data_IF_776729898258
#
_entry.id   IF_776729898258
#
_cell.length_a   1.000
_cell.length_b   1.000
_cell.length_c   1.000
_cell.angle_alpha   90.00
_cell.angle_beta   90.00
_cell.angle_gamma   90.00
#
_symmetry.space_group_name_H-M   'P 1'
#
loop_
_entity.id
_entity.type
_entity.pdbx_description
1 polymer ?
#
# COMPACT_ATOMS: atom_id res chain seq x y z
N UNK A 1 -5.14 -2.32 -2.17
CA UNK A 1 -6.04 -0.60 -1.90
C UNK A 1 -5.07 -0.13 -2.83
N UNK A 2 -4.08 0.05 -2.69
CA UNK A 2 -3.29 0.82 -4.20
C UNK A 2 -2.55 -0.02 -4.76
N UNK A 3 -2.06 0.67 -5.84
CA UNK A 3 -0.86 -0.33 -6.75
C UNK A 3 0.12 0.66 -7.18
N UNK A 4 1.33 0.19 -7.55
CA UNK A 4 2.74 0.41 -8.25
C UNK A 4 2.89 0.17 -9.24
N UNK A 5 3.12 1.11 -10.14
CA UNK A 5 3.77 0.76 -11.78
C UNK A 5 4.41 1.81 -12.30
N UNK A 6 5.65 0.69 -12.69
CA UNK A 6 6.12 1.65 -14.03
C UNK A 6 5.74 1.65 -15.26
N UNK A 7 6.01 2.58 -15.41
CA UNK A 7 6.09 3.18 -17.39
C UNK A 7 7.57 3.43 -17.40
N UNK A 8 7.90 2.61 -18.59
CA UNK A 8 9.26 2.29 -19.33
C UNK A 8 9.35 3.55 -20.22
N UNK A 9 8.60 4.14 -20.91
CA UNK A 9 8.91 4.72 -22.24
C UNK A 9 8.95 6.68 -21.20
N UNK A 10 8.08 6.85 -20.13
CA UNK A 10 8.39 7.92 -19.31
C UNK A 10 9.48 7.69 -18.61
N UNK A 11 9.60 6.43 -17.64
CA UNK A 11 10.15 6.39 -17.16
C UNK A 11 9.87 7.04 -15.81
N UNK A 12 8.67 6.75 -15.66
CA UNK A 12 8.18 7.17 -14.33
C UNK A 12 7.62 5.87 -13.76
N UNK A 13 7.32 6.21 -12.19
CA UNK A 13 6.74 5.42 -11.54
C UNK A 13 5.41 6.09 -10.83
N UNK A 14 3.95 5.24 -11.19
CA UNK A 14 3.02 5.59 -10.51
C UNK A 14 2.06 4.87 -9.36
N UNK A 15 1.65 5.93 -8.06
CA UNK A 15 1.01 4.91 -7.20
C UNK A 15 -0.57 5.27 -7.31
N UNK A 16 -1.29 4.12 -7.45
CA UNK A 16 -2.68 4.80 -7.52
C UNK A 16 -3.38 4.01 -6.67
N UNK A 17 -4.51 4.98 -5.98
CA UNK A 17 -5.04 4.72 -5.40
C UNK A 17 -6.58 4.12 -5.53
N UNK A 18 -7.33 3.62 -4.68
CA UNK A 18 -8.48 3.37 -4.74
C UNK A 18 -9.63 3.99 -4.86
N UNK A 19 -10.34 4.60 -5.84
CA UNK A 19 -11.21 5.38 -5.74
C UNK A 19 -11.88 5.79 -4.50
N UNK A 20 -12.75 4.81 -3.52
CA UNK A 20 -13.43 4.81 -2.17
C UNK A 20 -12.31 5.72 -1.61
N UNK A 21 -11.11 5.88 -1.25
CA UNK A 21 -10.71 6.90 -0.58
C UNK A 21 -10.54 8.57 -0.40
N UNK A 22 -11.87 9.00 -1.82
CA UNK A 22 -12.32 10.09 -2.01
C UNK A 22 -13.30 10.37 -0.44
N UNK A 23 -13.79 9.47 0.25
CA UNK A 23 -15.20 9.27 1.23
C UNK A 23 -13.95 9.45 2.12
N UNK A 24 -14.81 10.84 2.96
CA UNK A 24 -14.00 11.03 4.32
C UNK A 24 -14.25 10.02 5.22
N UNK A 25 -15.05 8.99 5.33
CA UNK A 25 -15.73 7.59 6.08
C UNK A 25 -14.15 6.94 6.01
N UNK A 26 -13.86 6.93 5.22
CA UNK A 26 -12.17 6.34 5.31
C UNK A 26 -11.32 7.00 5.58
N UNK A 27 -11.01 6.59 7.31
CA UNK A 27 -9.53 7.32 7.77
C UNK A 27 -8.11 7.73 7.22
N UNK A 28 -7.91 8.92 7.33
CA UNK A 28 -6.71 9.44 5.98
C UNK A 28 -5.21 8.13 6.87
N UNK A 29 -5.30 7.74 7.29
CA UNK A 29 -4.09 6.77 8.05
C UNK A 29 -4.04 5.54 7.12
N UNK A 30 -5.30 5.29 6.72
CA UNK A 30 -5.54 3.89 6.10
C UNK A 30 -5.00 4.73 4.42
N UNK A 31 -5.18 5.76 4.00
CA UNK A 31 -4.64 6.53 2.92
C UNK A 31 -3.03 6.42 2.83
N UNK A 32 -2.71 6.99 3.86
CA UNK A 32 -1.04 7.03 4.61
C UNK A 32 -0.68 5.29 4.28
N UNK A 33 -1.21 4.08 5.44
CA UNK A 33 -0.55 3.24 5.00
C UNK A 33 -0.86 2.33 3.68
N UNK A 34 -1.46 2.73 2.94
CA UNK A 34 -1.50 2.20 1.47
C UNK A 34 -0.29 2.78 0.79
N UNK A 35 -0.18 4.37 0.98
CA UNK A 35 1.25 4.89 0.18
C UNK A 35 2.35 4.80 0.50
N UNK A 36 2.30 4.53 1.87
CA UNK A 36 3.64 3.62 1.92
C UNK A 36 4.03 2.45 1.90
N UNK A 37 2.95 1.50 1.82
CA UNK A 37 3.29 0.28 1.73
C UNK A 37 3.93 -0.15 -0.02
N UNK A 38 2.98 0.66 -0.67
CA UNK A 38 3.64 1.04 -2.40
C UNK A 38 4.94 1.62 -2.77
N UNK A 39 5.19 2.81 -1.53
CA UNK A 39 6.50 3.38 -1.40
C UNK A 39 7.56 2.40 -1.05
N UNK A 40 7.45 1.57 -0.35
CA UNK A 40 8.45 -0.20 0.32
C UNK A 40 8.77 -0.70 -1.11
N UNK A 41 7.49 -0.93 -1.70
CA UNK A 41 7.82 -1.68 -2.80
C UNK A 41 8.59 -0.94 -3.94
N UNK A 42 8.79 0.13 -3.91
CA UNK A 42 9.19 1.13 -4.75
C UNK A 42 10.89 1.30 -4.27
N UNK A 43 10.76 0.81 -3.21
CA UNK A 43 12.47 1.09 -2.36
C UNK A 43 13.01 -0.23 -2.52
N UNK A 44 12.49 -1.30 -2.55
CA UNK A 44 12.91 -2.65 -3.11
C UNK A 44 13.04 -3.00 -4.35
N UNK A 45 13.16 -1.62 -5.58
CA UNK A 45 13.48 -2.02 -6.64
C UNK A 45 11.93 -3.00 -7.18
N UNK A 46 10.72 -3.00 -7.16
CA UNK A 46 9.73 -3.43 -7.62
C UNK A 46 9.34 -1.85 -7.94
N UNK A 47 8.62 -2.20 -9.47
CA UNK A 47 8.10 -1.00 -10.15
C UNK A 47 8.90 0.05 -10.36
N UNK A 48 10.05 -0.11 -11.15
CA UNK A 48 11.12 1.08 -11.43
C UNK A 48 11.69 0.06 -12.42
N UNK A 49 13.39 0.94 -12.53
CA UNK A 49 14.18 0.50 -13.22
C UNK A 49 15.22 -0.12 -12.52
N UNK A 50 15.62 0.06 -11.39
CA UNK A 50 16.56 -0.34 -10.56
C UNK A 50 16.41 -1.35 -10.14
N UNK A 51 17.45 -2.25 -9.41
CA UNK A 51 17.83 -3.36 -9.34
C UNK A 51 17.17 -3.56 -8.18
N UNK A 52 16.39 -5.12 -8.14
CA UNK A 52 15.51 -5.56 -7.05
C UNK A 52 16.81 -5.61 -5.73
N UNK A 53 16.08 -5.38 -4.48
CA UNK A 53 16.63 -5.98 -3.54
C UNK A 53 16.26 -7.46 -2.76
N UNK A 54 15.33 -7.47 -3.32
CA UNK A 54 14.52 -9.38 -3.46
C UNK A 54 13.95 -9.83 -4.19
N UNK A 55 13.50 -11.05 -4.79
CA UNK A 55 13.36 -11.76 -5.92
C UNK A 55 11.41 -11.76 -5.59
N UNK A 56 10.95 -11.56 -4.85
CA UNK A 56 9.48 -11.81 -4.36
C UNK A 56 8.94 -10.51 -3.20
N UNK A 57 7.87 -9.95 -3.83
CA UNK A 57 8.19 -8.31 -3.22
C UNK A 57 6.92 -8.90 -1.64
N UNK A 58 6.56 -9.83 -1.31
CA UNK A 58 5.73 -10.15 -0.14
C UNK A 58 6.73 -11.72 0.44
N UNK A 59 6.80 -12.21 -0.29
CA UNK A 59 7.39 -13.56 0.74
C UNK A 59 8.53 -13.06 1.44
N UNK A 60 8.78 -14.09 2.78
CA UNK A 60 9.54 -13.24 4.37
C UNK A 60 9.20 -12.30 4.65
N UNK A 61 8.11 -11.75 4.67
CA UNK A 61 7.66 -10.72 5.02
C UNK A 61 8.24 -9.25 5.05
N UNK A 62 9.29 -9.19 3.81
CA UNK A 62 10.03 -8.24 3.66
C UNK A 62 9.64 -6.48 3.74
N UNK A 63 8.41 -6.60 3.18
CA UNK A 63 7.54 -5.32 3.06
C UNK A 63 7.20 -4.94 4.84
N UNK A 64 7.02 -6.03 5.77
CA UNK A 64 6.27 -5.64 7.09
C UNK A 64 8.01 -5.58 7.82
N UNK A 65 8.81 -6.17 7.53
CA UNK A 65 10.91 -6.00 8.13
C UNK A 65 10.95 -4.62 7.86
N UNK A 66 10.27 -4.17 6.53
CA UNK A 66 10.82 -2.55 6.37
C UNK A 66 10.15 -1.69 6.78
N UNK A 67 8.88 -1.71 7.13
CA UNK A 67 7.98 -0.96 7.88
C UNK A 67 8.20 -0.89 9.23
N UNK A 68 8.20 -2.10 9.96
CA UNK A 68 9.37 -2.11 11.39
C UNK A 68 10.30 -1.23 11.47
N UNK A 69 11.20 -1.79 10.80
CA UNK A 69 12.63 -0.82 10.68
C UNK A 69 12.88 0.50 10.96
N UNK A 70 11.38 0.76 9.91
CA UNK A 70 10.90 2.15 10.13
C UNK A 70 10.18 3.02 10.77
N UNK A 71 9.57 2.22 12.12
CA UNK A 71 8.93 2.40 12.93
C UNK A 71 7.39 2.65 12.72
N UNK A 72 7.06 1.98 11.44
CA UNK A 72 5.06 1.95 11.33
C UNK A 72 4.96 0.83 11.04
N UNK A 73 5.06 0.16 12.32
CA UNK A 73 4.36 -0.95 12.46
C UNK A 73 3.17 -0.72 13.14
N UNK A 74 2.96 0.15 14.27
CA UNK A 74 1.65 0.55 14.63
C UNK A 74 0.83 1.16 13.66
N UNK A 75 1.15 1.72 12.72
CA UNK A 75 0.43 2.27 11.36
C UNK A 75 -0.30 1.04 10.27
N UNK A 76 0.76 0.13 10.42
CA UNK A 76 0.21 -1.35 9.76
C UNK A 76 -0.83 -2.17 10.26
N UNK A 77 -0.26 -2.10 12.02
CA UNK A 77 -1.18 -2.59 12.86
C UNK A 77 -2.66 -2.39 12.61
N UNK A 78 -2.82 -1.03 13.26
CA UNK A 78 -3.79 -0.04 13.02
C UNK A 78 -4.96 -0.20 11.79
N UNK A 79 -4.29 -0.38 10.54
CA UNK A 79 -4.81 -0.41 9.18
C UNK A 79 -5.20 -1.88 8.73
N UNK A 80 -4.89 -2.97 9.59
CA UNK A 80 -5.07 -3.91 9.50
C UNK A 80 -6.69 -4.41 9.96
N UNK A 81 -6.40 -4.06 11.68
CA UNK A 81 -7.74 -4.22 12.15
C UNK A 81 -8.84 -3.33 11.63
N UNK A 82 -8.56 -1.79 11.27
CA UNK A 82 -9.74 -1.74 10.81
C UNK A 82 -10.67 -1.79 9.42
N UNK A 83 -9.25 -2.24 8.32
CA UNK A 83 -9.65 -2.78 7.11
C UNK A 83 -11.04 -4.08 7.75
N UNK A 84 -10.04 -5.44 8.02
CA UNK A 84 -11.31 -6.27 9.08
C UNK A 84 -11.98 -5.90 9.23
N UNK A 85 -12.62 -5.33 10.08
CA UNK A 85 -13.80 -4.80 10.74
C UNK A 85 -14.79 -3.60 10.07
N UNK A 86 -14.04 -2.90 8.88
CA UNK A 86 -14.57 -1.95 8.44
C UNK A 86 -15.11 -2.09 6.96
N UNK A 87 -13.48 -2.74 6.23
CA UNK A 87 -13.77 -2.18 4.96
C UNK A 87 -15.09 -3.24 4.21
N UNK A 88 -15.00 -4.56 4.64
CA UNK A 88 -16.13 -5.49 4.01
C UNK A 88 -17.83 -4.75 4.12
N UNK A 89 -17.87 -3.99 4.88
CA UNK A 89 -19.63 -3.30 5.93
C UNK A 89 -19.62 -2.12 4.68
N UNK A 90 -18.28 -1.45 4.70
CA UNK A 90 -18.33 -0.13 3.87
C UNK A 90 -18.14 -0.76 2.06
N UNK A 91 -18.13 -1.26 1.63
CA UNK A 91 -17.86 -2.37 0.35
C UNK A 91 -19.56 -2.72 0.35
N UNK A 92 -20.13 -3.34 0.70
CA UNK A 92 -21.74 -3.45 0.62
C UNK A 92 -22.56 -2.40 0.76
N UNK A 93 -22.15 -1.22 1.29
CA UNK A 93 -23.15 0.20 1.07
C UNK A 93 -22.82 0.91 0.22
N UNK A 94 -22.06 0.93 -0.73
CA UNK A 94 -21.33 1.78 -1.73
C UNK A 94 -21.61 0.98 -3.10
N UNK A 95 -22.01 -0.43 -3.40
CA UNK A 95 -21.43 -1.02 -4.46
C UNK A 95 -22.95 -1.95 -4.83
N UNK A 96 -23.89 -1.58 -4.13
CA UNK A 96 -25.48 -1.57 -4.20
C UNK A 96 -26.18 -0.58 -5.07
#
# INVERSE_FOLDING_TARGET
LGSIKYNREKQTTCIRLHGHFKNEKIPSYIIYATIVHELVHYLHGFSCASKRLYRYPHRGGVITKELRKRNLDELEKKTKIWLKKNWLQYLKKFEN
#
